data_IF_242413792880
#
_entry.id   IF_242413792880
#
_cell.length_a   1.000
_cell.length_b   1.000
_cell.length_c   1.000
_cell.angle_alpha   90.00
_cell.angle_beta   90.00
_cell.angle_gamma   90.00
#
_symmetry.space_group_name_H-M   'P 1'
#
loop_
_entity.id
_entity.type
_entity.pdbx_description
1 polymer ?
#
# COMPACT_ATOMS: atom_id res chain seq x y z
N UNK A 1 -41.80 4.09 13.50
CA UNK A 1 -40.74 4.60 13.67
C UNK A 1 -39.37 3.95 13.27
N UNK A 2 -39.78 1.95 13.14
CA UNK A 2 -38.63 1.29 12.28
C UNK A 2 -38.35 1.76 10.56
N UNK A 3 -39.37 2.32 10.18
CA UNK A 3 -38.78 2.71 8.54
C UNK A 3 -37.80 4.14 8.50
N UNK A 4 -38.20 4.89 9.34
CA UNK A 4 -37.63 5.87 9.42
C UNK A 4 -36.05 5.87 9.77
N UNK A 5 -35.93 4.82 11.10
CA UNK A 5 -34.62 4.72 10.81
C UNK A 5 -34.16 3.53 10.31
N UNK A 6 -34.43 2.95 9.89
CA UNK A 6 -33.90 1.84 8.32
C UNK A 6 -33.65 3.48 7.10
N UNK A 7 -34.04 3.88 6.64
CA UNK A 7 -33.80 5.34 6.08
C UNK A 7 -32.43 6.10 6.23
N UNK A 8 -32.32 6.40 7.76
CA UNK A 8 -31.21 7.29 8.49
C UNK A 8 -30.19 6.09 8.29
N UNK A 9 -30.05 4.90 8.90
CA UNK A 9 -28.91 3.68 8.25
C UNK A 9 -28.34 3.55 6.79
N UNK A 10 -29.50 3.59 5.95
CA UNK A 10 -28.80 3.31 5.01
C UNK A 10 -28.07 4.75 4.04
N UNK A 11 -28.84 6.06 4.53
CA UNK A 11 -28.09 6.81 4.21
C UNK A 11 -26.60 7.13 4.81
N UNK A 12 -26.14 6.23 6.24
CA UNK A 12 -24.93 6.53 6.71
C UNK A 12 -23.88 5.56 6.03
N UNK A 13 -24.67 4.48 5.60
CA UNK A 13 -24.26 3.27 4.75
C UNK A 13 -23.62 3.66 3.69
N UNK A 14 -24.46 4.62 3.10
CA UNK A 14 -24.09 5.15 1.69
C UNK A 14 -22.92 5.89 1.63
N UNK A 15 -23.01 6.74 3.11
CA UNK A 15 -21.59 8.09 2.71
C UNK A 15 -20.24 7.11 3.22
N UNK A 16 -20.73 5.87 4.01
CA UNK A 16 -19.11 5.04 4.12
C UNK A 16 -18.65 4.62 3.18
N UNK A 17 -19.64 3.89 2.52
CA UNK A 17 -19.47 2.79 1.19
C UNK A 17 -18.55 4.39 0.40
N UNK A 18 -19.41 4.99 0.27
CA UNK A 18 -18.72 6.41 -0.81
C UNK A 18 -17.56 7.00 -0.58
N UNK A 19 -16.93 6.93 1.06
CA UNK A 19 -15.81 7.60 0.86
C UNK A 19 -14.77 6.04 0.97
N UNK A 20 -15.26 4.59 0.57
CA UNK A 20 -14.32 3.82 0.58
C UNK A 20 -14.48 3.76 -0.67
N UNK A 21 -15.25 3.75 -1.61
CA UNK A 21 -15.20 4.07 -3.27
C UNK A 21 -13.94 4.79 -3.35
N UNK A 22 -14.29 6.57 -2.42
CA UNK A 22 -13.33 7.45 -3.64
C UNK A 22 -11.90 7.00 -3.20
N UNK A 23 -11.32 6.80 -1.73
CA UNK A 23 -9.84 6.46 -1.36
C UNK A 23 -9.55 5.35 -2.28
N UNK A 24 -10.26 4.48 -2.75
CA UNK A 24 -9.82 3.19 -3.70
C UNK A 24 -9.81 3.87 -5.21
N UNK A 25 -10.68 4.80 -5.26
CA UNK A 25 -10.30 5.52 -7.14
C UNK A 25 -8.65 6.53 -6.53
N UNK A 26 -8.84 7.20 -5.67
CA UNK A 26 -7.29 8.16 -5.32
C UNK A 26 -6.33 6.80 -5.54
N UNK A 27 -6.33 5.39 -4.61
CA UNK A 27 -5.40 4.62 -4.67
C UNK A 27 -5.11 4.10 -5.68
N UNK A 28 -5.74 3.76 -6.64
CA UNK A 28 -5.46 2.83 -8.06
C UNK A 28 -5.52 4.29 -8.70
N UNK A 29 -6.14 5.77 -8.88
CA UNK A 29 -5.35 6.62 -9.43
C UNK A 29 -3.97 7.14 -9.22
N UNK A 30 -3.21 6.83 -7.79
CA UNK A 30 -1.87 6.42 -7.48
C UNK A 30 -1.04 5.45 -8.31
N UNK A 31 -1.42 4.20 -8.01
CA UNK A 31 -0.80 2.90 -8.63
C UNK A 31 -0.73 2.87 -9.93
N UNK A 32 -1.87 3.70 -10.94
CA UNK A 32 -1.82 3.32 -12.49
C UNK A 32 -0.33 4.28 -12.63
N UNK A 33 -0.74 5.35 -11.76
CA UNK A 33 0.37 6.56 -12.25
C UNK A 33 2.24 5.81 -11.92
N UNK A 34 1.86 5.18 -11.02
CA UNK A 34 3.26 4.51 -10.75
C UNK A 34 3.92 3.42 -11.58
N UNK A 35 3.00 2.58 -12.19
CA UNK A 35 3.03 1.29 -12.99
C UNK A 35 3.60 1.83 -14.52
N UNK A 36 2.90 3.40 -14.75
CA UNK A 36 3.29 4.11 -16.18
C UNK A 36 4.48 4.70 -15.96
N UNK A 37 4.79 5.33 -15.11
CA UNK A 37 6.13 6.21 -14.85
C UNK A 37 6.82 6.11 -14.32
N UNK A 38 6.78 5.09 -13.50
CA UNK A 38 8.20 4.36 -12.29
C UNK A 38 8.61 3.00 -12.50
N UNK A 39 7.83 2.26 -12.88
CA UNK A 39 8.00 0.40 -12.60
C UNK A 39 9.12 0.43 -13.60
N UNK A 40 8.88 0.93 -15.06
CA UNK A 40 10.27 0.98 -15.76
C UNK A 40 11.86 1.09 -15.25
N UNK A 41 11.82 2.00 -14.86
CA UNK A 41 13.05 2.70 -13.76
C UNK A 41 13.29 1.96 -12.98
N UNK A 42 12.31 1.44 -12.11
CA UNK A 42 12.84 0.54 -11.17
C UNK A 42 13.34 -0.81 -11.65
N UNK A 43 12.49 -1.51 -12.82
CA UNK A 43 12.97 -2.58 -13.48
C UNK A 43 14.44 -2.58 -14.02
N UNK A 44 14.67 -1.30 -14.48
CA UNK A 44 15.71 -0.92 -14.84
C UNK A 44 17.13 -0.78 -14.21
N UNK A 45 16.80 -0.55 -13.12
CA UNK A 45 17.76 -0.56 -11.82
C UNK A 45 18.23 0.79 -11.83
N UNK A 46 17.00 1.93 -12.32
CA UNK A 46 17.53 3.57 -12.34
C UNK A 46 16.98 4.05 -11.32
N UNK A 47 17.73 3.74 -9.95
CA UNK A 47 16.16 4.98 -8.63
C UNK A 47 16.37 6.33 -9.30
N UNK A 48 17.59 7.46 -10.24
CA UNK A 48 17.32 8.56 -9.84
C UNK A 48 15.88 8.53 -10.25
N UNK A 49 15.87 8.05 -11.53
CA UNK A 49 14.21 8.36 -12.23
C UNK A 49 13.22 7.45 -11.72
N UNK A 50 13.62 6.66 -10.89
CA UNK A 50 12.36 6.17 -10.36
C UNK A 50 12.15 7.09 -9.27
N UNK A 51 12.97 7.15 -8.63
CA UNK A 51 12.43 8.09 -6.89
C UNK A 51 11.56 9.49 -7.50
N UNK A 52 11.75 10.42 -8.16
CA UNK A 52 10.67 11.23 -8.37
C UNK A 52 9.31 10.81 -9.10
N UNK A 53 9.17 9.94 -9.45
CA UNK A 53 8.04 9.41 -9.49
C UNK A 53 7.00 8.84 -8.71
N UNK A 54 8.01 8.11 -8.05
CA UNK A 54 7.33 7.40 -6.78
C UNK A 54 7.18 8.25 -6.00
N UNK A 55 7.69 9.50 -5.63
CA UNK A 55 7.21 10.29 -4.78
C UNK A 55 5.71 11.72 -5.15
N UNK A 56 5.89 11.20 -6.92
CA UNK A 56 4.92 12.04 -6.87
C UNK A 56 3.46 10.99 -6.69
N UNK A 57 3.67 9.45 -6.96
CA UNK A 57 2.47 8.90 -6.70
C UNK A 57 2.49 8.81 -5.45
N UNK A 58 3.24 9.04 -4.70
CA UNK A 58 3.36 8.57 -2.57
C UNK A 58 3.16 9.83 -2.12
N UNK A 59 2.52 11.46 -3.16
CA UNK A 59 2.33 12.25 -2.70
C UNK A 59 2.82 13.21 -1.91
N UNK A 60 4.47 12.74 -1.65
CA UNK A 60 5.90 13.67 -1.00
C UNK A 60 5.64 14.75 -1.92
N UNK A 61 5.87 15.59 -1.11
CA UNK A 61 5.95 17.16 -1.79
C UNK A 61 7.78 17.50 -2.07
N UNK A 62 8.58 17.03 -0.73
CA UNK A 62 9.60 17.13 -1.27
C UNK A 62 10.29 15.65 -0.65
N UNK A 63 12.05 15.40 -1.18
CA UNK A 63 12.17 14.06 -0.61
C UNK A 63 14.19 14.40 -0.95
N UNK A 64 15.13 13.52 0.13
CA UNK A 64 16.43 13.56 -0.85
C UNK A 64 16.25 12.58 -1.54
N UNK A 65 17.60 13.11 -2.50
CA UNK A 65 17.73 12.20 -4.00
C UNK A 65 18.16 11.25 -3.46
N UNK A 66 19.17 11.50 -2.63
CA UNK A 66 20.17 9.93 -2.35
C UNK A 66 20.04 9.91 -1.22
N UNK A 67 20.23 8.01 -0.93
CA UNK A 67 19.61 7.20 0.03
C UNK A 67 20.25 7.75 1.39
N UNK A 68 19.77 7.93 2.07
CA UNK A 68 20.53 8.41 3.58
C UNK A 68 21.64 7.21 4.21
N UNK A 69 20.64 5.92 4.03
CA UNK A 69 21.83 4.46 4.03
C UNK A 69 21.92 3.67 2.42
N UNK A 70 22.56 3.30 2.42
CA UNK A 70 22.60 1.74 1.14
C UNK A 70 23.45 1.18 1.53
N UNK A 71 23.12 0.01 1.77
CA UNK A 71 23.44 -1.37 1.66
C UNK A 71 23.54 -2.15 0.30
N UNK A 72 24.67 -2.67 -0.30
CA UNK A 72 24.78 -3.41 -0.96
C UNK A 72 25.28 -4.71 -1.12
N UNK A 73 24.95 -5.91 -1.74
CA UNK A 73 25.50 -7.11 -1.75
C UNK A 73 25.85 -7.59 -3.26
N UNK A 74 26.99 -8.12 -3.30
CA UNK A 74 27.38 -8.68 -4.44
C UNK A 74 27.53 -9.93 -4.22
N UNK A 75 27.00 -10.92 -3.42
CA UNK A 75 27.02 -12.15 -2.89
C UNK A 75 26.29 -12.84 -4.62
N UNK A 76 27.14 -13.86 -4.69
CA UNK A 76 26.34 -14.60 -5.85
C UNK A 76 24.76 -15.53 -5.89
N UNK A 77 24.69 -16.00 -4.51
CA UNK A 77 23.64 -16.49 -4.18
C UNK A 77 22.36 -15.45 -3.79
N UNK A 78 22.50 -14.20 -3.17
CA UNK A 78 21.76 -13.17 -3.19
C UNK A 78 22.42 -11.91 -3.19
N UNK A 79 22.13 -11.42 -4.78
CA UNK A 79 22.62 -9.93 -4.98
C UNK A 79 21.55 -9.20 -4.75
N UNK A 80 21.68 -8.13 -3.86
CA UNK A 80 20.35 -6.81 -4.02
C UNK A 80 21.25 -5.83 -3.79
N UNK A 81 20.59 -4.51 -3.95
CA UNK A 81 21.06 -3.25 -2.73
C UNK A 81 19.51 -3.06 -2.39
N UNK A 82 20.07 -2.58 -1.32
CA UNK A 82 19.29 -1.88 0.34
C UNK A 82 19.43 -0.32 0.35
N UNK A 83 18.11 0.64 0.57
CA UNK A 83 18.60 2.15 0.51
C UNK A 83 16.89 2.68 1.24
N UNK A 84 17.40 3.58 2.21
CA UNK A 84 16.71 4.52 2.67
C UNK A 84 16.81 5.56 2.40
N UNK A 85 15.81 6.00 2.27
CA UNK A 85 15.49 7.40 1.58
C UNK A 85 14.83 8.24 2.82
N UNK A 86 14.68 9.50 2.61
CA UNK A 86 13.81 10.55 3.68
C UNK A 86 13.14 11.44 2.43
N UNK A 87 11.51 11.65 2.77
CA UNK A 87 10.82 12.38 2.15
C UNK A 87 9.34 13.09 2.95
N UNK A 88 9.18 13.85 3.00
CA UNK A 88 8.52 14.71 3.34
C UNK A 88 6.85 14.59 2.94
N UNK A 89 5.52 14.58 3.94
CA UNK A 89 4.51 14.71 2.92
C UNK A 89 3.71 15.61 3.59
N UNK A 90 2.83 16.26 3.09
CA UNK A 90 2.33 17.85 3.42
C UNK A 90 1.04 17.50 4.25
N UNK A 91 1.06 17.73 5.95
CA UNK A 91 -0.03 17.88 6.79
C UNK A 91 -0.85 19.20 7.05
N UNK A 92 -1.94 19.41 7.84
CA UNK A 92 -2.36 20.26 7.68
C UNK A 92 -1.73 21.40 8.59
N UNK A 93 -0.51 21.32 9.38
CA UNK A 93 0.04 22.68 10.06
C UNK A 93 1.75 22.26 10.12
N UNK A 94 2.00 22.14 8.79
CA UNK A 94 3.49 21.34 8.39
C UNK A 94 3.73 20.20 7.74
N UNK A 95 4.46 19.55 7.90
CA UNK A 95 5.20 18.31 7.32
C UNK A 95 5.51 16.92 8.61
N UNK A 96 5.11 15.77 7.78
CA UNK A 96 5.52 14.66 8.34
C UNK A 96 6.56 13.97 7.64
N UNK A 97 7.75 13.79 8.51
CA UNK A 97 9.22 13.00 7.80
C UNK A 97 8.64 11.59 7.84
N UNK A 98 8.97 10.78 6.77
CA UNK A 98 8.61 9.62 6.37
C UNK A 98 10.47 9.30 5.53
N UNK A 99 10.07 8.05 6.53
CA UNK A 99 11.76 7.06 5.59
C UNK A 99 11.02 6.08 4.91
N UNK A 100 11.42 5.78 3.60
CA UNK A 100 11.28 5.07 2.62
C UNK A 100 12.28 4.09 2.47
N UNK A 101 12.03 2.90 2.37
CA UNK A 101 13.13 1.73 2.28
C UNK A 101 12.93 0.82 1.29
N UNK A 102 13.69 0.82 0.66
CA UNK A 102 13.73 0.26 -1.22
C UNK A 102 15.21 -1.12 -1.15
N UNK A 103 14.39 -2.29 -0.95
CA UNK A 103 14.94 -3.47 -1.83
C UNK A 103 14.65 -3.66 -3.34
N UNK A 104 15.70 -3.54 -4.17
CA UNK A 104 16.18 -3.55 -5.40
C UNK A 104 17.24 -3.84 -6.10
N UNK A 105 17.69 -4.17 -7.47
CA UNK A 105 18.18 -5.11 -8.23
C UNK A 105 18.50 -6.73 -7.18
N UNK A 106 17.23 -7.15 -6.94
CA UNK A 106 17.09 -8.00 -6.28
C UNK A 106 17.90 -9.54 -7.58
N UNK A 107 19.02 -9.72 -7.06
CA UNK A 107 19.29 -11.28 -7.96
C UNK A 107 19.56 -12.50 -7.28
N UNK A 108 18.26 -13.20 -6.86
CA UNK A 108 18.17 -14.59 -6.07
C UNK A 108 18.54 -15.96 -7.26
N UNK A 109 19.98 -15.95 -6.83
CA UNK A 109 20.32 -17.39 -7.19
C UNK A 109 20.07 -18.99 -6.88
N UNK A 110 18.95 -18.94 -5.96
CA UNK A 110 18.51 -19.91 -5.18
C UNK A 110 17.05 -20.56 -6.22
N UNK A 111 17.72 -22.02 -6.82
CA UNK A 111 16.35 -22.45 -7.21
C UNK A 111 15.00 -22.91 -6.46
N UNK A 112 14.04 -22.95 -6.64
CA UNK A 112 12.63 -23.36 -5.83
C UNK A 112 13.32 -24.96 -5.90
N UNK A 113 12.62 -25.19 -4.61
CA UNK A 113 12.59 -26.57 -3.91
C UNK A 113 11.79 -27.39 -4.86
N UNK A 114 10.93 -27.26 -5.61
CA UNK A 114 10.07 -28.04 -6.51
C UNK A 114 9.61 -26.70 -7.34
N UNK A 115 10.15 -26.78 -8.97
CA UNK A 115 10.27 -26.00 -9.98
C UNK A 115 8.85 -26.33 -10.54
N UNK A 116 8.53 -27.27 -10.56
CA UNK A 116 6.93 -27.74 -11.40
C UNK A 116 5.93 -26.88 -10.64
N UNK A 117 5.96 -26.84 -8.98
CA UNK A 117 5.00 -26.13 -8.22
C UNK A 117 4.90 -24.66 -8.71
N UNK A 118 6.29 -23.90 -8.76
CA UNK A 118 6.39 -22.94 -8.82
C UNK A 118 6.17 -22.33 -10.29
N UNK A 119 6.29 -23.23 -11.14
CA UNK A 119 5.82 -22.67 -12.38
C UNK A 119 4.16 -22.73 -13.04
N UNK A 120 3.88 -23.39 -11.78
CA UNK A 120 2.25 -23.29 -11.58
C UNK A 120 2.15 -22.15 -10.65
N UNK A 121 2.45 -21.61 -10.14
CA UNK A 121 2.34 -20.28 -8.98
C UNK A 121 3.83 -19.84 -8.42
N UNK A 122 4.16 -19.10 -9.09
CA UNK A 122 5.56 -18.29 -8.71
C UNK A 122 5.25 -17.46 -7.21
N UNK A 123 3.92 -17.52 -6.76
CA UNK A 123 3.92 -16.90 -5.24
C UNK A 123 3.96 -17.67 -4.35
N UNK A 124 4.46 -19.21 -4.59
CA UNK A 124 4.99 -20.11 -3.43
C UNK A 124 6.48 -19.41 -2.85
N UNK A 125 7.04 -18.71 -3.70
CA UNK A 125 8.73 -18.22 -3.52
C UNK A 125 8.21 -16.63 -3.08
N UNK A 126 8.46 -16.27 -1.85
CA UNK A 126 8.45 -15.01 -1.78
C UNK A 126 10.19 -14.57 -0.97
N UNK A 127 9.91 -12.70 -0.84
CA UNK A 127 11.00 -12.20 0.04
C UNK A 127 10.20 -11.70 1.47
N UNK A 128 10.59 -11.90 2.58
CA UNK A 128 10.25 -11.58 3.78
C UNK A 128 11.02 -10.52 3.97
N UNK A 129 10.75 -9.60 4.63
CA UNK A 129 11.16 -8.12 4.87
C UNK A 129 10.85 -8.21 6.45
N UNK A 130 11.29 -8.60 7.36
CA UNK A 130 11.09 -8.37 9.02
C UNK A 130 11.60 -6.70 9.74
N UNK A 131 11.36 -6.20 10.30
CA UNK A 131 11.67 -4.78 10.79
C UNK A 131 11.31 -5.40 12.63
N UNK A 132 12.19 -5.53 13.45
CA UNK A 132 11.82 -5.66 14.89
C UNK A 132 12.03 -4.02 15.06
N UNK A 133 10.99 -3.59 15.70
CA UNK A 133 11.32 -2.22 16.79
C UNK A 133 11.07 -2.86 18.40
N UNK A 134 11.77 -1.63 19.31
CA UNK A 134 11.30 -2.15 20.45
C UNK A 134 9.93 -2.82 20.89
N UNK A 135 8.34 -2.44 20.29
CA UNK A 135 7.68 -2.42 20.87
C UNK A 135 7.04 -3.43 20.16
N UNK A 136 7.14 -4.04 18.61
CA UNK A 136 6.69 -4.90 18.03
C UNK A 136 7.61 -5.33 16.39
N UNK A 137 6.96 -6.05 15.94
CA UNK A 137 7.23 -6.60 14.26
C UNK A 137 6.38 -6.14 13.43
N UNK A 138 6.94 -5.74 12.41
CA UNK A 138 6.53 -5.37 10.69
C UNK A 138 7.03 -6.57 10.02
N UNK A 139 6.25 -6.77 9.32
CA UNK A 139 6.54 -7.73 8.23
C UNK A 139 5.99 -7.64 7.15
N UNK A 140 6.50 -7.98 5.77
CA UNK A 140 6.24 -7.49 4.76
C UNK A 140 6.31 -8.58 3.60
N UNK A 141 6.22 -8.93 2.64
CA UNK A 141 6.35 -10.22 1.43
C UNK A 141 6.05 -9.72 0.23
N UNK A 142 6.84 -9.76 -0.64
CA UNK A 142 7.60 -9.40 -1.80
C UNK A 142 7.69 -10.68 -2.54
N UNK A 143 7.38 -10.44 -3.88
CA UNK A 143 7.44 -11.45 -4.66
C UNK A 143 9.06 -11.17 -5.00
N UNK A 144 9.26 -12.05 -6.13
CA UNK A 144 10.80 -12.36 -6.62
C UNK A 144 11.50 -11.13 -7.15
N UNK A 145 10.54 -10.21 -7.60
CA UNK A 145 10.71 -9.22 -8.76
C UNK A 145 11.11 -7.73 -7.87
N UNK A 146 10.57 -8.45 -6.29
CA UNK A 146 10.51 -6.85 -4.79
C UNK A 146 9.34 -6.47 -5.22
N UNK A 147 8.48 -7.21 -5.98
CA UNK A 147 6.94 -6.23 -6.13
C UNK A 147 5.68 -6.72 -4.87
N UNK A 148 5.25 -5.90 -3.75
CA UNK A 148 4.38 -6.12 -2.57
C UNK A 148 3.72 -7.43 -3.28
N UNK A 149 3.66 -8.50 -2.61
CA UNK A 149 2.46 -9.43 -2.70
C UNK A 149 1.33 -8.90 -1.76
N UNK A 150 0.02 -8.84 -2.18
CA UNK A 150 -1.10 -8.93 -1.76
C UNK A 150 -1.52 -10.09 -1.00
N UNK A 151 -2.00 -9.96 0.45
CA UNK A 151 -2.26 -11.07 1.04
C UNK A 151 -3.91 -11.38 0.35
N UNK A 152 -4.00 -12.81 0.46
CA UNK A 152 -4.93 -13.45 -0.51
C UNK A 152 -5.70 -12.91 -0.96
N UNK A 153 -5.28 -11.84 -2.51
CA UNK A 153 -6.65 -11.07 -3.11
C UNK A 153 -6.28 -10.82 -4.36
N UNK A 154 -7.04 -11.02 -5.42
CA UNK A 154 -6.98 -11.13 -6.68
C UNK A 154 -6.22 -10.15 -7.54
N UNK A 155 -6.13 -9.31 -7.13
CA UNK A 155 -4.84 -8.18 -7.10
C UNK A 155 -3.66 -8.29 -7.13
N UNK A 156 -2.54 -8.38 -7.48
CA UNK A 156 -1.21 -8.26 -7.71
C UNK A 156 -0.87 -7.24 -8.16
N UNK A 157 -0.71 -6.48 -7.08
CA UNK A 157 0.24 -5.25 -7.56
C UNK A 157 1.43 -5.66 -8.22
N UNK A 158 1.80 -5.68 -9.44
CA UNK A 158 2.61 -6.00 -10.19
C UNK A 158 3.70 -4.47 -10.26
N UNK A 159 4.19 -3.72 -9.17
CA UNK A 159 4.89 -2.94 -8.84
C UNK A 159 5.28 -2.72 -7.54
N UNK A 160 6.25 -2.45 -7.75
CA UNK A 160 7.46 -2.18 -6.91
C UNK A 160 7.06 -1.08 -5.52
N UNK A 161 6.79 -1.00 -4.45
CA UNK A 161 5.90 -0.26 -3.84
C UNK A 161 7.19 -0.63 -2.32
N UNK A 162 7.67 0.73 -2.05
CA UNK A 162 8.69 0.79 -0.82
C UNK A 162 8.09 0.76 0.19
N UNK A 163 8.79 0.01 1.70
CA UNK A 163 7.94 0.08 3.00
C UNK A 163 7.97 1.47 3.32
N UNK A 164 7.23 2.00 4.25
CA UNK A 164 7.19 3.62 4.64
C UNK A 164 6.75 3.73 5.82
N UNK A 165 7.94 4.21 6.60
CA UNK A 165 8.02 4.07 7.74
C UNK A 165 7.56 5.91 8.64
N UNK A 166 6.73 6.36 9.28
CA UNK A 166 6.60 7.79 9.81
C UNK A 166 7.76 7.85 10.95
N UNK A 167 8.16 9.20 10.95
CA UNK A 167 8.77 9.62 12.14
C UNK A 167 8.36 10.76 12.80
N UNK A 168 7.81 10.67 14.23
CA UNK A 168 6.59 11.21 14.76
C UNK A 168 7.45 11.42 16.03
N UNK A 169 6.92 13.11 16.50
CA UNK A 169 7.67 13.92 17.89
C UNK A 169 6.62 13.48 19.01
N UNK A 170 7.46 13.04 19.85
CA UNK A 170 6.60 12.33 21.29
C UNK A 170 7.08 13.40 22.44
N UNK A 171 6.86 14.86 21.99
CA UNK A 171 6.92 15.42 23.24
C UNK A 171 8.11 15.41 24.18
N UNK A 172 8.58 15.65 25.39
CA UNK A 172 9.66 14.91 26.26
C UNK A 172 10.33 13.77 25.72
N UNK A 173 9.54 12.67 25.29
CA UNK A 173 10.58 11.43 24.90
C UNK A 173 11.17 11.53 23.88
N UNK A 174 11.60 12.56 23.29
CA UNK A 174 11.92 12.82 21.73
C UNK A 174 11.19 12.09 20.62
N UNK A 175 12.13 11.98 19.35
CA UNK A 175 11.55 11.36 18.24
C UNK A 175 11.36 9.96 18.35
N UNK A 176 10.62 9.13 17.37
CA UNK A 176 10.29 7.70 17.01
C UNK A 176 9.97 7.23 15.59
N UNK A 177 10.69 6.02 15.41
CA UNK A 177 9.54 5.57 14.17
C UNK A 177 7.85 5.38 14.48
N UNK A 178 7.37 5.23 13.65
CA UNK A 178 5.70 5.01 13.40
C UNK A 178 5.75 3.99 12.26
N UNK A 179 5.15 2.50 12.57
CA UNK A 179 4.65 2.11 11.72
C UNK A 179 3.46 2.18 11.28
N UNK A 180 2.46 1.92 12.81
CA UNK A 180 1.17 2.11 12.73
C UNK A 180 0.79 2.16 14.24
N UNK A 181 -0.43 2.41 14.74
CA UNK A 181 -0.87 2.72 16.12
C UNK A 181 -0.45 1.92 17.21
N UNK A 182 -0.14 0.52 17.07
CA UNK A 182 0.67 -0.22 17.82
C UNK A 182 1.96 -0.44 17.93
N UNK A 183 2.92 -0.07 16.93
CA UNK A 183 4.17 -0.17 16.42
C UNK A 183 5.17 1.28 16.39
N UNK A 184 5.86 1.37 17.81
CA UNK A 184 6.69 2.65 17.82
C UNK A 184 7.73 2.13 18.52
N UNK A 185 8.96 3.26 18.44
CA UNK A 185 10.32 2.90 18.98
C UNK A 185 11.42 2.87 18.08
N UNK A 186 12.66 2.14 18.81
CA UNK A 186 13.65 2.38 18.22
C UNK A 186 13.15 0.63 17.10
N UNK A 187 14.06 0.89 15.60
CA UNK A 187 14.34 -0.31 14.98
C UNK A 187 15.58 -1.12 15.12
N UNK A 188 15.17 -1.91 16.05
CA UNK A 188 16.07 -2.74 16.58
C UNK A 188 16.81 -3.74 15.46
N UNK A 189 16.58 -4.25 13.94
CA UNK A 189 16.82 -5.48 13.47
C UNK A 189 15.75 -5.26 12.29
N UNK A 190 16.42 -5.17 10.97
CA UNK A 190 15.88 -5.61 10.33
C UNK A 190 16.30 -6.91 9.21
N UNK A 191 15.68 -7.42 8.69
CA UNK A 191 15.88 -9.05 8.31
C UNK A 191 15.41 -9.28 7.38
N UNK A 192 16.10 -10.17 5.86
CA UNK A 192 15.50 -10.66 4.93
C UNK A 192 15.63 -12.33 4.86
N UNK A 193 14.16 -12.73 4.53
CA UNK A 193 14.20 -13.85 4.35
C UNK A 193 13.66 -14.42 3.17
N UNK A 194 14.24 -15.41 2.19
CA UNK A 194 13.22 -16.14 1.08
C UNK A 194 12.41 -17.43 2.04
N UNK A 195 11.20 -17.28 1.91
CA UNK A 195 10.06 -18.63 1.93
C UNK A 195 10.24 -19.01 0.50
N UNK A 196 10.24 -20.14 0.57
CA UNK A 196 9.97 -21.33 -0.19
C UNK A 196 8.89 -22.19 0.49
N UNK A 197 7.34 -22.05 -0.03
CA UNK A 197 6.32 -22.77 -0.05
C UNK A 197 6.14 -24.14 -0.85
N UNK A 198 7.20 -24.06 -1.75
CA UNK A 198 7.02 -25.33 -3.37
C UNK A 198 6.58 -26.35 -2.31
N UNK A 199 7.23 -26.81 -1.92
CA UNK A 199 6.93 -28.29 -0.97
C UNK A 199 5.73 -28.51 0.24
N UNK A 200 5.87 -27.60 0.65
CA UNK A 200 4.87 -27.62 2.02
C UNK A 200 4.22 -26.28 2.71
N UNK A 201 3.34 -25.91 1.80
CA UNK A 201 2.76 -24.82 2.25
C UNK A 201 2.96 -24.18 3.38
N UNK A 202 2.06 -25.02 4.50
CA UNK A 202 1.79 -24.97 5.72
C UNK A 202 3.32 -24.99 6.45
N UNK A 203 4.42 -25.24 5.90
CA UNK A 203 5.82 -25.12 6.83
C UNK A 203 7.05 -25.02 5.61
N UNK A 204 7.09 -23.83 4.94
CA UNK A 204 7.75 -23.37 4.52
C UNK A 204 8.96 -23.50 4.66
N UNK A 205 10.13 -23.30 3.71
CA UNK A 205 11.32 -23.37 3.94
C UNK A 205 11.86 -21.92 4.26
N UNK A 206 12.63 -21.19 5.21
CA UNK A 206 12.66 -19.95 5.34
C UNK A 206 14.52 -20.06 5.22
N UNK A 207 15.23 -19.33 4.39
CA UNK A 207 16.43 -19.04 4.80
C UNK A 207 16.75 -17.07 4.72
N UNK A 208 17.21 -17.33 5.66
CA UNK A 208 17.82 -15.76 6.26
C UNK A 208 18.78 -15.39 5.39
N UNK A 209 18.93 -14.55 4.63
CA UNK A 209 20.26 -13.75 3.56
C UNK A 209 20.51 -12.98 3.84
N UNK A 210 20.01 -12.08 4.79
CA UNK A 210 20.35 -10.60 5.23
C UNK A 210 20.05 -10.18 6.54
N UNK A 211 20.88 -9.39 7.37
CA UNK A 211 20.47 -9.43 8.52
C UNK A 211 21.19 -7.56 9.14
N UNK A 212 20.33 -6.70 9.42
CA UNK A 212 20.90 -5.05 9.60
C UNK A 212 20.52 -4.89 10.80
N UNK A 213 21.23 -4.88 12.23
CA UNK A 213 21.14 -5.18 13.35
C UNK A 213 21.62 -3.62 13.49
N UNK A 214 21.09 -3.07 14.68
CA UNK A 214 21.43 -1.56 14.70
C UNK A 214 22.22 -1.45 15.94
N UNK A 215 23.04 -0.99 15.47
CA UNK A 215 24.45 -0.26 16.64
C UNK A 215 24.74 1.17 16.62
N UNK A 216 24.01 1.28 17.93
CA UNK A 216 24.54 2.61 18.41
C UNK A 216 25.58 3.37 18.61
N UNK A 217 26.74 2.23 18.31
CA UNK A 217 28.11 2.82 18.48
C UNK A 217 28.56 3.86 17.24
N UNK A 218 27.85 3.35 16.05
CA UNK A 218 28.23 3.92 15.00
C UNK A 218 27.53 5.12 14.84
N UNK A 219 28.49 6.12 15.03
CA UNK A 219 28.68 7.75 14.90
C UNK A 219 28.22 8.47 13.34
N UNK A 220 28.26 7.86 12.29
CA UNK A 220 27.84 8.13 10.68
C UNK A 220 26.71 8.26 10.96
N UNK A 221 26.45 9.88 10.33
CA UNK A 221 24.90 10.16 10.55
C UNK A 221 24.04 9.64 8.98
N UNK A 222 24.48 10.21 7.81
CA UNK A 222 23.73 9.92 6.60
C UNK A 222 24.88 9.65 5.44
N UNK A 223 24.32 8.91 4.21
CA UNK A 223 24.99 9.45 2.83
C UNK A 223 25.75 7.80 2.93
N UNK A 224 25.90 6.95 4.17
CA UNK A 224 26.34 5.44 4.75
C UNK A 224 26.04 4.82 3.63
N UNK A 225 27.26 4.47 2.80
CA UNK A 225 27.20 3.06 1.90
C UNK A 225 28.65 1.93 2.38
N UNK A 226 27.54 0.65 2.77
CA UNK A 226 28.28 -0.52 2.92
C UNK A 226 28.45 -1.41 2.05
N UNK A 227 29.27 -2.42 1.81
CA UNK A 227 29.30 -3.78 1.39
C UNK A 227 28.78 -4.55 2.35
N UNK A 228 27.92 -5.35 2.20
CA UNK A 228 27.62 -6.05 3.52
C UNK A 228 28.27 -7.51 3.26
N UNK A 229 28.94 -7.67 4.30
CA UNK A 229 29.65 -9.31 4.56
C UNK A 229 28.94 -10.59 5.05
N UNK A 230 29.40 -11.24 5.06
CA UNK A 230 29.19 -12.97 5.21
C UNK A 230 30.01 -13.27 6.85
N UNK A 231 28.59 -13.42 7.44
CA UNK A 231 28.80 -13.25 8.92
C UNK A 231 28.25 -14.72 9.41
N UNK A 232 28.37 -15.82 10.47
CA UNK A 232 27.27 -17.18 10.71
C UNK A 232 26.52 -16.14 11.74
N UNK A 233 25.56 -15.85 11.56
CA UNK A 233 24.28 -15.52 12.40
C UNK A 233 23.69 -17.12 13.10
N UNK A 234 23.51 -16.92 14.30
CA UNK A 234 22.66 -17.74 15.21
C UNK A 234 21.27 -17.28 15.26
N UNK A 235 20.27 -17.88 14.48
CA UNK A 235 19.02 -17.80 14.58
C UNK A 235 18.48 -19.03 15.43
N UNK A 236 17.71 -17.88 16.01
CA UNK A 236 16.62 -19.26 17.21
C UNK A 236 15.51 -19.26 16.53
N UNK A 237 14.86 -20.27 16.27
CA UNK A 237 13.18 -20.61 16.21
C UNK A 237 12.56 -19.61 16.87
N UNK A 238 10.98 -19.61 16.74
CA UNK A 238 10.06 -19.19 17.75
C UNK A 238 9.77 -20.07 18.99
N UNK A 239 10.15 -21.34 18.79
CA UNK A 239 10.25 -22.49 20.03
C UNK A 239 11.69 -22.50 21.01
N UNK A 240 12.59 -21.37 20.69
CA UNK A 240 13.87 -21.39 21.39
C UNK A 240 14.61 -22.79 21.39
N UNK A 241 14.29 -23.97 20.56
CA UNK A 241 14.96 -25.21 20.96
C UNK A 241 15.85 -25.20 19.29
N UNK A 242 15.89 -24.85 18.38
CA UNK A 242 16.89 -25.04 17.84
C UNK A 242 17.99 -24.03 17.22
N UNK A 243 19.02 -23.78 17.02
CA UNK A 243 20.22 -22.93 16.69
C UNK A 243 20.39 -23.02 15.11
N UNK A 244 20.23 -22.81 14.08
CA UNK A 244 20.70 -23.16 12.90
C UNK A 244 22.06 -22.02 12.73
N UNK A 245 23.23 -22.46 12.26
CA UNK A 245 24.23 -21.55 12.06
C UNK A 245 23.99 -21.49 10.63
N UNK A 246 23.36 -20.21 10.00
CA UNK A 246 23.41 -19.96 8.90
C UNK A 246 24.53 -18.33 8.34
N UNK A 247 25.08 -18.95 7.11
CA UNK A 247 26.06 -17.75 6.30
C UNK A 247 25.13 -16.83 5.81
N UNK A 248 24.87 -15.54 6.43
CA UNK A 248 24.17 -14.52 6.06
C UNK A 248 25.03 -13.28 6.31
N UNK A 249 24.76 -12.23 5.29
CA UNK A 249 24.63 -10.72 4.99
C UNK A 249 24.63 -10.01 6.19
N UNK A 250 26.10 -9.54 6.60
CA UNK A 250 25.36 -9.02 7.98
C UNK A 250 25.94 -7.04 7.82
N UNK A 251 25.49 -6.38 8.18
CA UNK A 251 25.47 -4.95 8.18
C UNK A 251 26.62 -4.44 9.33
N UNK A 252 27.24 -3.88 9.48
CA UNK A 252 28.53 -3.35 10.63
C UNK A 252 27.97 -1.88 11.23
N UNK A 253 27.25 -0.88 9.91
CA UNK A 253 26.95 0.12 9.79
C UNK A 253 25.73 0.21 10.23
N UNK A 254 24.53 -0.23 10.30
CA UNK A 254 23.39 0.30 10.07
C UNK A 254 23.22 0.78 11.56
N UNK A 255 21.91 1.64 11.61
CA UNK A 255 22.07 2.04 13.26
C UNK A 255 20.52 2.78 13.04
N UNK A 256 19.41 1.77 13.89
CA UNK A 256 18.24 2.10 13.97
C UNK A 256 17.64 2.73 14.86
N UNK A 257 18.19 4.45 15.39
CA UNK A 257 17.95 5.41 15.70
C UNK A 257 17.61 6.10 15.11
N UNK A 258 16.56 7.35 15.57
CA UNK A 258 15.35 7.77 14.85
C UNK A 258 16.57 9.16 14.59
N UNK A 259 17.69 9.55 15.41
CA UNK A 259 18.28 10.56 15.49
C UNK A 259 19.11 11.16 14.07
N UNK A 260 19.37 9.54 13.57
CA UNK A 260 20.17 8.77 12.71
C UNK A 260 19.60 9.46 11.13
N UNK A 261 18.00 9.30 10.83
CA UNK A 261 17.21 9.28 9.66
C UNK A 261 16.32 10.64 9.89
N UNK A 262 16.28 11.29 11.22
CA UNK A 262 14.77 12.49 11.43
C UNK A 262 16.18 13.40 11.59
N UNK A 263 15.76 14.57 10.35
CA UNK A 263 16.88 15.38 10.06
C UNK A 263 16.24 16.74 9.20
N UNK A 264 15.39 17.12 9.85
CA UNK A 264 14.54 18.77 9.42
C UNK A 264 15.70 19.32 8.43
N UNK A 265 16.92 19.76 9.13
CA UNK A 265 18.06 20.59 8.65
C UNK A 265 18.39 19.62 7.38
N UNK A 266 18.21 18.39 6.88
CA UNK A 266 18.50 18.49 5.59
C UNK A 266 17.69 18.78 4.40
N UNK A 267 16.82 19.27 4.64
CA UNK A 267 16.06 20.29 4.03
C UNK A 267 16.20 21.96 4.14
N UNK A 268 17.38 22.36 4.89
CA UNK A 268 17.78 23.41 4.97
C UNK A 268 18.24 24.10 3.82
N UNK A 269 18.23 25.02 3.11
CA UNK A 269 18.51 25.08 1.82
C UNK A 269 20.23 25.66 1.81
N UNK A 270 21.01 25.82 2.53
CA UNK A 270 21.48 25.91 2.62
C UNK A 270 22.89 24.36 3.76
N UNK A 271 22.25 23.33 2.96
CA UNK A 271 23.21 22.39 3.00
C UNK A 271 23.60 21.79 1.88
N UNK A 272 25.02 21.75 1.61
CA UNK A 272 26.09 21.86 0.78
C UNK A 272 25.93 20.15 0.16
N UNK A 273 25.60 19.71 0.88
CA UNK A 273 26.52 17.63 0.90
C UNK A 273 24.58 16.94 0.74
N UNK A 274 23.60 17.41 0.58
CA UNK A 274 21.96 17.23 0.04
C UNK A 274 21.62 17.62 -0.95
N UNK A 275 21.04 17.17 -2.10
CA UNK A 275 20.67 16.92 -2.81
C UNK A 275 19.29 17.17 -2.66
N UNK A 276 17.90 17.72 -2.73
CA UNK A 276 15.91 17.90 -2.60
C UNK A 276 15.63 17.94 -3.71
N UNK A 277 14.83 16.86 -3.78
CA UNK A 277 13.94 16.94 -5.10
C UNK A 277 12.90 17.58 -4.48
N UNK A 278 11.75 18.01 -5.31
CA UNK A 278 10.85 18.96 -5.53
C UNK A 278 9.85 18.02 -6.60
N UNK A 279 8.53 17.41 -5.50
CA UNK A 279 7.59 16.75 -6.36
C UNK A 279 6.41 17.03 -7.10
N UNK A 280 6.00 17.51 -8.54
CA UNK A 280 5.22 18.24 -9.34
C UNK A 280 4.01 16.95 -8.92
N UNK A 281 3.40 17.27 -8.07
CA UNK A 281 2.22 16.69 -7.95
C UNK A 281 0.94 16.97 -8.67
N UNK A 282 1.08 17.79 -9.70
CA UNK A 282 -0.06 18.05 -10.93
C UNK A 282 0.31 17.33 -11.77
N UNK A 283 1.50 16.46 -12.20
CA UNK A 283 1.29 15.10 -12.55
C UNK A 283 -0.11 14.14 -12.41
N UNK A 284 -0.50 13.94 -11.56
CA UNK A 284 -1.43 13.26 -11.03
C UNK A 284 -2.78 13.70 -11.37
N UNK A 285 -3.05 15.14 -11.64
CA UNK A 285 -4.46 15.17 -12.64
C UNK A 285 -4.62 15.03 -13.65
N UNK A 286 -3.75 13.99 -14.96
CA UNK A 286 -4.01 13.62 -15.85
C UNK A 286 -4.73 12.68 -15.63
N UNK A 287 -4.76 11.57 -14.17
CA UNK A 287 -4.97 10.60 -13.98
C UNK A 287 -6.87 10.49 -13.08
N UNK A 288 -6.75 11.94 -13.13
CA UNK A 288 -8.34 11.95 -12.57
C UNK A 288 -9.43 11.60 -12.93
N UNK A 289 -9.19 11.36 -14.54
CA UNK A 289 -10.58 10.10 -14.97
C UNK A 289 -10.82 8.98 -14.19
N UNK A 290 -10.06 8.46 -13.43
CA UNK A 290 -9.97 6.90 -12.71
C UNK A 290 -10.29 7.25 -11.37
N UNK A 291 -10.43 8.59 -10.70
CA UNK A 291 -11.72 8.74 -9.58
C UNK A 291 -13.06 8.77 -10.08
N UNK A 292 -12.58 10.23 -10.68
CA UNK A 292 -14.23 10.04 -12.00
C UNK A 292 -15.01 8.83 -12.16
N UNK A 293 -14.35 8.04 -12.91
CA UNK A 293 -14.87 6.51 -12.89
C UNK A 293 -15.59 5.64 -11.45
N UNK A 294 -14.68 5.76 -10.91
CA UNK A 294 -14.81 4.97 -9.82
C UNK A 294 -16.55 5.73 -9.02
N UNK A 295 -16.16 6.69 -8.73
CA UNK A 295 -17.30 7.78 -8.20
C UNK A 295 -18.41 7.66 -8.95
N UNK A 296 -18.41 7.69 -10.35
CA UNK A 296 -19.38 7.66 -11.12
C UNK A 296 -20.47 6.07 -11.38
N UNK A 297 -19.38 5.27 -11.35
CA UNK A 297 -20.16 4.04 -10.95
C UNK A 297 -20.97 3.87 -10.08
N UNK A 298 -20.59 4.44 -8.62
CA UNK A 298 -21.20 4.32 -7.07
C UNK A 298 -22.29 5.00 -7.17
N UNK A 299 -21.75 6.10 -7.99
CA UNK A 299 -23.49 7.36 -7.85
C UNK A 299 -24.80 6.26 -8.35
N UNK A 300 -23.75 5.80 -9.77
CA UNK A 300 -25.32 5.17 -10.41
C UNK A 300 -25.65 3.99 -9.83
N UNK A 301 -25.37 3.42 -9.11
CA UNK A 301 -25.28 2.02 -8.11
C UNK A 301 -26.23 2.37 -6.95
N UNK A 302 -25.63 3.24 -6.00
CA UNK A 302 -26.61 3.88 -5.35
C UNK A 302 -27.77 5.28 -5.59
N UNK A 303 -28.08 5.31 -6.72
CA UNK A 303 -29.27 5.40 -7.21
C UNK A 303 -30.36 4.78 -7.51
N UNK A 304 -29.71 3.61 -8.18
CA UNK A 304 -30.39 2.66 -8.75
C UNK A 304 -31.47 1.47 -7.19
N UNK A 305 -30.26 1.42 -6.28
CA UNK A 305 -30.72 0.78 -5.24
C UNK A 305 -31.50 2.04 -4.23
N UNK A 306 -31.34 2.85 -3.92
CA UNK A 306 -32.22 3.96 -3.66
C UNK A 306 -33.69 4.30 -4.19
N UNK A 307 -33.79 4.00 -5.87
CA UNK A 307 -34.95 4.11 -6.23
C UNK A 307 -35.49 2.99 -6.22
N UNK A 308 -35.20 1.62 -5.97
CA UNK A 308 -35.26 0.03 -5.89
C UNK A 308 -36.36 -0.03 -4.25
N UNK A 309 -35.62 0.88 -3.20
CA UNK A 309 -36.12 0.75 -1.99
C UNK A 309 -36.65 1.67 -1.52
N UNK A 310 -37.43 2.52 -1.79
CA UNK A 310 -37.69 3.93 -1.35
C UNK A 310 -38.96 4.44 -2.98
N UNK A 311 -38.45 4.25 -3.97
CA UNK A 311 -39.74 4.42 -4.83
C UNK A 311 -40.37 3.48 -5.51
N UNK A 312 -39.62 2.64 -5.87
CA UNK A 312 -40.29 1.19 -6.12
C UNK A 312 -41.90 0.67 -6.35
N UNK A 313 -41.95 0.52 -4.50
CA UNK A 313 -43.03 0.70 -4.42
C UNK A 313 -44.91 1.31 -4.68
N UNK A 314 -43.78 2.90 -4.44
CA UNK A 314 -44.98 4.16 -4.43
C UNK A 314 -45.49 3.80 -6.22
N UNK A 315 -43.97 3.79 -6.67
CA UNK A 315 -44.25 3.84 -8.20
C UNK A 315 -45.41 2.86 -8.83
N UNK A 316 -44.85 1.65 -8.63
CA UNK A 316 -46.33 0.38 -8.70
C UNK A 316 -47.57 1.23 -8.45
N UNK A 317 -47.15 1.69 -6.89
CA UNK A 317 -48.56 1.89 -6.70
C UNK A 317 -49.62 2.73 -7.82
N UNK A 318 -48.29 3.94 -7.83
CA UNK A 318 -49.41 4.77 -8.76
C UNK A 318 -49.92 4.44 -10.17
N UNK A 319 -48.42 3.43 -10.99
CA UNK A 319 -49.29 2.60 -12.26
C UNK A 319 -50.18 2.06 -12.59
N UNK A 320 -50.61 1.16 -10.91
CA UNK A 320 -51.73 0.35 -10.88
C UNK A 320 -52.78 1.00 -10.42
N UNK A 321 -52.74 2.32 -9.92
CA UNK A 321 -54.00 3.23 -9.72
C UNK A 321 -54.11 3.91 -10.85
N UNK A 322 -53.29 4.54 -11.69
CA UNK A 322 -53.68 5.19 -12.75
C UNK A 322 -54.50 4.30 -14.05
N UNK A 323 -53.50 2.84 -14.20
CA UNK A 323 -54.40 1.87 -14.74
C UNK A 323 -55.90 1.62 -14.63
N UNK A 324 -56.53 1.50 -12.77
CA UNK A 324 -57.52 1.19 -12.79
C UNK A 324 -58.59 2.24 -12.78
N UNK A 325 -58.25 3.80 -12.41
CA UNK A 325 -58.87 4.71 -12.91
C UNK A 325 -59.20 4.95 -14.63
N UNK A 326 -57.89 4.65 -15.46
CA UNK A 326 -58.62 5.03 -16.88
C UNK A 326 -59.50 3.63 -17.22
N UNK A 327 -59.27 2.24 -16.85
CA UNK A 327 -60.70 1.18 -16.99
C UNK A 327 -61.88 2.06 -16.23
N UNK A 328 -61.80 2.51 -15.19
CA UNK A 328 -63.22 2.92 -14.93
C UNK A 328 -63.75 3.78 -15.45
N UNK A 329 -63.17 4.66 -16.18
CA UNK A 329 -63.51 5.76 -17.36
C UNK A 329 -63.81 4.90 -18.83
N UNK A 330 -63.38 4.19 -19.03
CA UNK A 330 -63.56 3.35 -20.04
C UNK A 330 -65.41 3.12 -20.03
N UNK A 331 -65.59 2.08 -18.93
CA UNK A 331 -66.58 1.36 -18.33
C UNK A 331 -67.28 2.73 -18.44
N UNK A 332 -67.25 3.70 -17.69
CA UNK A 332 -68.41 4.71 -17.36
C UNK A 332 -68.78 5.51 -18.68
N UNK A 333 -67.70 5.82 -19.38
CA UNK A 333 -68.19 5.95 -21.27
C UNK A 333 -69.04 5.19 -21.98
N UNK A 334 -68.70 3.95 -21.85
CA UNK A 334 -69.86 2.53 -22.15
C UNK A 334 -70.91 2.56 -21.97
N UNK A 335 -71.24 2.73 -20.52
CA UNK A 335 -72.42 2.89 -20.21
C UNK A 335 -73.29 3.86 -20.42
N UNK A 336 -72.65 4.95 -20.54
CA UNK A 336 -73.31 6.01 -20.81
C UNK A 336 -73.69 6.15 -22.48
N UNK A 337 -72.68 5.33 -23.35
CA UNK A 337 -73.54 5.12 -24.78
C UNK A 337 -74.37 4.01 -24.44
N UNK A 338 -74.32 3.17 -23.69
CA UNK A 338 -75.39 2.24 -24.02
C UNK A 338 -76.59 2.87 -23.31
N UNK A 339 -76.59 3.73 -22.83
CA UNK A 339 -78.16 4.40 -22.54
C UNK A 339 -78.49 5.17 -23.29
N UNK A 340 -78.02 5.64 -23.91
CA UNK A 340 -78.39 6.78 -25.70
C UNK A 340 -78.80 5.71 -26.40
N UNK A 341 -78.54 4.06 -26.70
CA UNK A 341 -79.31 3.18 -27.79
C UNK A 341 -80.80 2.60 -27.46
N UNK A 342 -80.64 2.80 -26.26
CA UNK A 342 -82.08 1.83 -25.11
C UNK A 342 -83.38 2.93 -24.84
N UNK A 343 -83.62 4.31 -25.80
CA UNK A 343 -84.48 5.13 -25.84
C UNK A 343 -84.91 5.52 -27.27
N UNK A 344 -84.84 4.49 -28.16
CA UNK A 344 -85.78 4.30 -29.04
C UNK A 344 -86.31 3.05 -29.16
#
# INVERSE_FOLDING_TARGET
>A
MLKWFLRILYAFIVVIVGIMVLNEGFANKRLTYLEENAQTHFDENNMDSYLPEYNVAAERYRYVEQPLYNAVSNDLRFGFEFSIYHTQVAVKDGSANVLVFILHNLDINEPPLNEEEFDKNNNLVRIRVSMQFENGLYQQDYNLDGNIMPLPSPYAMDVAIPMEIQVVENGEEGKSFKVNEGITGKLEEVKFELIDSTLYENEPKRTIFAVFKSNDTVEEKYLVHEELIKDTVITTDHNNETVELTNTLTSKLFNGTIERFDVEYLYDEDNPDITIGISDLSKLNSYNSIVVKYVSIFLIIAIIITYLLFFLNPTIKYFKNKKAKNIDRIIKEADQKKTIFTDE
#
